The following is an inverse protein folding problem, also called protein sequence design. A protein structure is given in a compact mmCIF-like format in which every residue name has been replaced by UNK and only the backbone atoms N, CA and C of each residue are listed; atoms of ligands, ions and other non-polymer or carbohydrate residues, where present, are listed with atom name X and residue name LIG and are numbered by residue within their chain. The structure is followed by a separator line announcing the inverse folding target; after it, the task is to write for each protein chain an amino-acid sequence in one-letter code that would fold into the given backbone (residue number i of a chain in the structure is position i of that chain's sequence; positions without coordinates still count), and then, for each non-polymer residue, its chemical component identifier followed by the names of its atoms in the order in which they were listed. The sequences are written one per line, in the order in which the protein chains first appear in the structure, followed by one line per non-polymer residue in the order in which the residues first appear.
data_IF_904130782619
#
_entry.id   IF_904130782619
#
_cell.length_a   1.000
_cell.length_b   1.000
_cell.length_c   1.000
_cell.angle_alpha   90.00
_cell.angle_beta   90.00
_cell.angle_gamma   90.00
#
_symmetry.space_group_name_H-M   'P 1'
#
loop_
_entity.id
_entity.type
_entity.pdbx_description
1 polymer ?
#
# COMPACT_ATOMS: atom_id res chain seq x y z
N UNK A 1 29.70 10.51 31.79
CA UNK A 1 29.60 11.09 30.34
C UNK A 1 29.39 10.28 29.10
N UNK A 2 27.93 10.84 29.14
CA UNK A 2 27.50 10.83 26.98
C UNK A 2 28.38 10.05 26.43
N UNK A 3 27.16 9.54 25.52
CA UNK A 3 25.99 9.72 24.69
C UNK A 3 25.96 9.13 23.56
N UNK A 4 25.07 8.35 23.16
CA UNK A 4 23.97 9.02 22.26
C UNK A 4 22.70 8.25 22.05
N UNK A 5 21.31 8.88 22.44
CA UNK A 5 20.52 8.22 22.05
C UNK A 5 19.95 8.75 20.92
N UNK A 6 20.37 8.00 19.78
CA UNK A 6 19.94 8.28 18.73
C UNK A 6 18.46 8.52 18.08
N UNK A 7 17.86 9.21 18.35
CA UNK A 7 16.27 9.46 18.61
C UNK A 7 15.67 9.15 17.00
N UNK A 8 15.40 8.15 16.84
CA UNK A 8 14.34 7.65 15.78
C UNK A 8 13.15 8.32 15.58
N UNK A 9 12.74 9.56 15.14
CA UNK A 9 11.80 10.25 14.85
C UNK A 9 11.11 9.08 13.99
N UNK A 10 10.11 8.45 15.03
CA UNK A 10 9.10 7.42 14.70
C UNK A 10 8.02 8.25 14.34
N UNK A 11 8.08 8.79 13.17
CA UNK A 11 6.93 9.26 12.27
C UNK A 11 5.77 8.42 12.06
N UNK A 12 4.51 8.69 12.29
CA UNK A 12 2.99 7.20 11.87
C UNK A 12 4.08 6.92 10.85
N UNK A 13 3.98 5.72 10.83
CA UNK A 13 3.75 5.04 9.70
C UNK A 13 2.86 4.33 9.09
N UNK A 14 2.36 5.33 7.89
CA UNK A 14 0.92 5.04 7.39
C UNK A 14 1.17 4.54 6.35
N UNK A 15 0.03 4.23 5.31
CA UNK A 15 0.34 3.66 3.94
C UNK A 15 0.33 4.89 3.25
N UNK A 16 1.11 4.38 2.31
CA UNK A 16 1.88 5.09 1.22
C UNK A 16 0.13 5.75 0.15
N UNK A 17 0.52 7.00 -0.03
CA UNK A 17 -0.80 7.44 -0.70
C UNK A 17 -1.03 6.74 -2.20
N UNK A 18 0.14 6.54 -2.81
CA UNK A 18 -0.47 6.35 -4.42
C UNK A 18 -0.01 4.51 -4.15
N UNK A 19 0.33 4.12 -3.65
CA UNK A 19 0.31 2.06 -3.66
C UNK A 19 -1.41 1.77 -3.22
N UNK A 20 -1.79 2.44 -2.03
CA UNK A 20 -3.40 2.81 -2.40
C UNK A 20 -4.28 3.08 -3.07
N UNK A 21 -4.26 4.65 -4.27
CA UNK A 21 -4.84 5.02 -4.82
C UNK A 21 -5.15 4.63 -6.47
N UNK A 22 -3.76 4.31 -6.56
CA UNK A 22 -3.52 3.58 -7.90
C UNK A 22 -3.98 2.49 -8.15
N UNK A 23 -3.82 1.57 -7.21
CA UNK A 23 -4.57 0.40 -7.57
C UNK A 23 -6.01 0.13 -7.12
N UNK A 24 -6.51 1.29 -6.01
CA UNK A 24 -7.87 1.32 -5.99
C UNK A 24 -8.58 1.96 -7.06
N UNK A 25 -8.18 2.86 -7.99
CA UNK A 25 -8.91 3.41 -9.22
C UNK A 25 -8.69 2.41 -10.33
N UNK A 26 -7.55 1.75 -10.45
CA UNK A 26 -7.14 0.59 -11.45
C UNK A 26 -8.50 -0.60 -11.41
N UNK A 27 -8.65 -0.62 -9.96
CA UNK A 27 -10.00 -2.00 -9.52
C UNK A 27 -11.22 -1.52 -9.81
N UNK A 28 -11.43 -0.41 -9.16
CA UNK A 28 -12.82 0.77 -9.92
C UNK A 28 -13.04 0.49 -11.18
N UNK A 29 -11.90 1.00 -12.11
CA UNK A 29 -12.11 1.22 -13.58
C UNK A 29 -12.29 -0.14 -14.10
N UNK A 30 -12.22 -1.55 -13.42
CA UNK A 30 -12.36 -2.59 -14.37
C UNK A 30 -13.43 -3.29 -13.40
N UNK A 31 -14.26 -2.33 -12.54
CA UNK A 31 -15.72 -3.05 -12.29
C UNK A 31 -15.25 -4.19 -10.97
N UNK A 32 -14.48 -4.14 -10.50
CA UNK A 32 -14.71 -4.96 -9.07
C UNK A 32 -15.37 -4.07 -8.37
N UNK A 33 -16.33 -4.84 -7.52
CA UNK A 33 -16.57 -4.15 -5.29
C UNK A 33 -15.60 -4.69 -4.90
N UNK A 34 -14.81 -3.71 -3.71
CA UNK A 34 -13.60 -3.43 -3.27
C UNK A 34 -14.08 -2.77 -1.84
N UNK A 35 -13.39 -3.76 -0.64
CA UNK A 35 -13.75 -3.93 0.04
C UNK A 35 -12.64 -3.36 0.99
N UNK A 36 -12.77 -1.96 1.43
CA UNK A 36 -11.20 -1.25 2.40
C UNK A 36 -11.06 -2.20 3.41
N UNK A 37 -10.53 -2.69 3.75
CA UNK A 37 -10.48 -3.64 5.33
C UNK A 37 -9.09 -2.93 6.00
N UNK A 38 -9.04 -2.70 7.40
CA UNK A 38 -8.40 -2.46 8.30
C UNK A 38 -8.15 -2.77 9.80
N UNK A 39 -6.84 -3.37 10.26
CA UNK A 39 -6.99 -4.31 11.73
C UNK A 39 -7.65 -3.32 12.84
N UNK A 40 -9.02 -4.21 12.62
CA UNK A 40 -9.69 -3.51 14.08
C UNK A 40 -10.89 -2.33 13.43
N UNK A 41 -10.82 -2.31 12.07
CA UNK A 41 -11.88 -1.32 11.69
C UNK A 41 -11.40 0.27 11.58
N UNK A 42 -10.41 0.51 12.13
CA UNK A 42 -10.02 1.51 12.45
C UNK A 42 -8.83 2.34 11.33
N UNK A 43 -9.83 3.72 11.06
CA UNK A 43 -9.08 4.67 10.12
C UNK A 43 -7.68 4.62 9.79
N UNK A 44 -6.96 4.11 8.58
CA UNK A 44 -6.07 4.28 8.85
C UNK A 44 -5.00 5.50 8.42
N UNK A 45 -3.96 5.67 8.79
CA UNK A 45 -3.57 6.97 8.54
C UNK A 45 -2.46 6.88 6.99
N UNK A 46 -2.48 7.96 6.33
CA UNK A 46 -1.68 7.92 5.25
C UNK A 46 -0.03 8.53 5.60
N UNK A 47 1.25 8.39 4.85
CA UNK A 47 2.08 8.28 5.52
C UNK A 47 2.49 9.79 4.64
N UNK A 48 2.53 10.97 5.67
CA UNK A 48 2.75 12.26 4.92
C UNK A 48 4.25 12.12 3.67
N UNK A 49 5.04 11.36 4.18
CA UNK A 49 6.38 11.53 3.31
C UNK A 49 6.14 10.94 2.00
N UNK A 50 4.35 9.79 1.66
CA UNK A 50 4.02 10.02 0.01
C UNK A 50 3.89 11.05 -0.43
N UNK A 51 3.25 11.81 0.49
CA UNK A 51 2.69 13.22 -0.28
C UNK A 51 3.69 14.56 -0.56
N UNK A 52 5.08 13.93 -0.28
CA UNK A 52 6.31 15.54 -0.28
C UNK A 52 7.07 15.21 -1.76
N UNK A 53 8.04 16.17 -1.61
CA UNK A 53 9.16 15.52 -2.38
C UNK A 53 10.19 14.91 -1.83
N UNK A 54 10.01 14.95 -0.62
CA UNK A 54 10.93 14.14 0.48
C UNK A 54 10.93 12.41 -0.10
N UNK A 55 9.61 12.24 0.20
CA UNK A 55 9.09 10.85 -0.93
C UNK A 55 9.01 10.59 -2.19
N UNK A 56 9.80 11.64 -3.20
CA UNK A 56 9.48 11.71 -4.91
C UNK A 56 8.98 12.22 -5.19
N UNK A 57 7.52 12.63 -4.33
CA UNK A 57 6.25 13.35 -4.62
C UNK A 57 6.43 14.75 -5.64
N UNK A 58 6.35 15.41 -6.57
CA UNK A 58 6.09 16.51 -7.00
C UNK A 58 5.03 17.54 -6.50
N UNK A 59 5.01 18.37 -6.57
CA UNK A 59 3.65 19.39 -5.63
C UNK A 59 2.52 19.66 -6.09
N UNK A 60 2.92 19.03 -7.94
CA UNK A 60 1.31 18.85 -8.63
C UNK A 60 0.43 17.53 -8.35
N UNK A 61 1.42 16.54 -8.16
CA UNK A 61 1.33 15.16 -7.82
C UNK A 61 0.50 14.86 -6.61
N UNK A 62 1.21 15.95 -5.55
CA UNK A 62 0.73 15.73 -4.41
C UNK A 62 -0.36 16.07 -4.05
N UNK A 63 -0.52 17.69 -4.81
CA UNK A 63 -2.31 18.00 -4.74
C UNK A 63 -3.32 17.07 -5.11
N UNK A 64 -2.94 16.90 -6.46
CA UNK A 64 -3.97 15.54 -6.93
C UNK A 64 -4.22 14.14 -6.12
N UNK A 65 -2.90 13.78 -5.45
CA UNK A 65 -3.02 12.30 -4.26
C UNK A 65 -4.03 13.11 -3.22
N UNK A 66 -3.73 13.90 -2.56
CA UNK A 66 -4.73 14.84 -1.47
C UNK A 66 -6.45 15.28 -1.78
N UNK A 67 -6.57 15.44 -3.38
CA UNK A 67 -7.90 15.55 -3.89
C UNK A 67 -8.05 14.42 -3.94
N UNK A 68 -7.70 12.94 -3.87
CA UNK A 68 -8.13 12.07 -4.55
C UNK A 68 -8.81 11.09 -2.96
N UNK A 69 -7.66 11.28 -2.20
CA UNK A 69 -7.33 11.08 -0.68
C UNK A 69 -8.95 11.88 -0.02
N UNK A 70 -9.30 12.81 -0.36
CA UNK A 70 -10.18 13.40 0.16
C UNK A 70 -11.71 12.91 -1.01
N UNK A 71 -11.89 12.71 -2.03
CA UNK A 71 -12.78 12.02 -2.69
C UNK A 71 -12.89 10.82 -1.73
N UNK A 72 -12.38 10.21 -1.50
CA UNK A 72 -12.13 8.79 -0.90
C UNK A 72 -12.04 8.67 0.68
N UNK A 73 -13.10 9.74 1.56
CA UNK A 73 -13.02 10.24 2.77
C UNK A 73 -13.68 9.07 3.28
N UNK A 74 -15.28 8.41 2.58
CA UNK A 74 -16.02 7.65 3.46
C UNK A 74 -15.44 6.28 3.78
N UNK A 75 -14.58 5.83 2.61
CA UNK A 75 -14.06 4.73 2.15
C UNK A 75 -13.08 4.41 3.50
N UNK A 76 -12.40 5.64 3.73
CA UNK A 76 -10.93 5.58 4.72
C UNK A 76 -11.80 5.56 6.13
N UNK A 77 -13.21 6.84 5.91
CA UNK A 77 -13.42 6.82 7.47
C UNK A 77 -13.86 5.59 7.82
N UNK A 78 -14.54 4.41 7.02
CA UNK A 78 -15.64 3.81 7.41
C UNK A 78 -14.89 2.35 6.79
N UNK A 79 -13.71 2.04 6.80
CA UNK A 79 -13.17 0.52 6.91
C UNK A 79 -13.64 -0.24 7.80
N UNK A 80 -13.73 -1.30 6.86
CA UNK A 80 -14.17 -2.97 7.16
C UNK A 80 -12.97 -3.26 8.23
N UNK A 81 -13.66 -4.23 9.18
CA UNK A 81 -12.44 -4.62 10.28
C UNK A 81 -11.83 -6.13 9.38
N UNK A 82 -10.77 -6.03 9.26
CA UNK A 82 -10.02 -7.08 8.75
C UNK A 82 -10.34 -8.33 9.79
N UNK A 83 -9.92 -8.46 10.63
CA UNK A 83 -10.49 -9.65 11.20
C UNK A 83 -12.02 -10.25 11.69
N UNK A 84 -13.28 -9.55 10.97
CA UNK A 84 -14.01 -10.07 10.41
C UNK A 84 -14.43 -10.81 9.16
N UNK A 85 -13.62 -10.34 8.35
CA UNK A 85 -13.28 -10.88 6.79
C UNK A 85 -12.89 -11.78 7.04
N UNK A 86 -13.65 -13.10 5.95
CA UNK A 86 -13.09 -14.17 5.27
C UNK A 86 -12.41 -13.76 3.82
N UNK A 87 -11.10 -14.50 3.76
CA UNK A 87 -10.36 -14.57 2.54
C UNK A 87 -10.70 -15.24 1.42
N UNK A 88 -11.87 -16.24 1.68
CA UNK A 88 -12.72 -16.74 0.65
C UNK A 88 -13.94 -16.23 0.00
N UNK A 89 -14.21 -15.07 0.36
CA UNK A 89 -15.78 -14.20 0.09
C UNK A 89 -14.87 -13.19 -1.45
N UNK A 90 -13.32 -13.27 -1.44
CA UNK A 90 -12.93 -12.56 -2.20
C UNK A 90 -11.77 -13.09 -3.18
N UNK A 91 -11.98 -12.66 -4.62
CA UNK A 91 -10.97 -12.69 -6.03
C UNK A 91 -9.95 -12.74 -5.65
N UNK A 92 -9.46 -11.83 -4.84
CA UNK A 92 -8.29 -11.27 -4.92
C UNK A 92 -7.90 -10.45 -3.54
N UNK A 93 -7.19 -10.32 -2.87
CA UNK A 93 -6.44 -9.48 -1.79
C UNK A 93 -5.22 -8.80 -2.53
N UNK A 94 -5.16 -7.24 -1.55
CA UNK A 94 -4.65 -6.63 -2.24
C UNK A 94 -3.99 -5.53 -0.96
N UNK A 95 -2.50 -6.07 -0.95
CA UNK A 95 -2.15 -4.86 0.32
C UNK A 95 -1.12 -4.14 -0.09
N UNK A 96 -1.86 -2.75 0.22
CA UNK A 96 -0.59 -1.26 -0.49
C UNK A 96 0.33 -1.16 0.99
N UNK A 97 1.33 -1.16 0.22
CA UNK A 97 2.61 -0.44 1.22
C UNK A 97 2.76 0.57 1.82
N UNK A 98 3.83 0.93 2.11
CA UNK A 98 4.67 2.14 3.27
C UNK A 98 5.18 1.88 4.31
N UNK A 99 5.35 2.95 5.06
CA UNK A 99 6.56 2.50 6.10
C UNK A 99 5.89 1.73 7.22
N UNK A 100 4.73 1.04 7.44
CA UNK A 100 3.87 0.42 8.29
C UNK A 100 4.65 -0.80 8.41
N UNK A 101 4.72 -1.18 10.01
CA UNK A 101 5.46 -2.50 10.48
C UNK A 101 5.56 -3.65 9.52
N UNK A 102 4.78 -3.86 8.65
CA UNK A 102 4.51 -5.26 7.76
C UNK A 102 5.60 -5.43 7.18
N UNK A 103 6.93 -4.70 6.42
CA UNK A 103 8.16 -5.14 6.35
C UNK A 103 8.92 -5.72 7.16
N UNK A 104 9.34 -4.69 8.36
CA UNK A 104 9.78 -5.13 9.69
C UNK A 104 8.88 -6.87 9.87
N UNK A 105 7.90 -7.12 10.00
CA UNK A 105 7.10 -7.83 11.02
C UNK A 105 7.17 -9.35 9.99
N UNK A 106 7.39 -9.17 8.52
CA UNK A 106 7.50 -9.97 7.52
C UNK A 106 9.21 -10.85 7.41
N UNK A 107 9.75 -9.57 7.56
CA UNK A 107 11.35 -10.66 7.84
C UNK A 107 11.49 -10.93 9.05
N UNK A 108 10.78 -10.60 10.26
CA UNK A 108 10.60 -11.02 11.88
C UNK A 108 10.29 -12.90 11.23
N UNK A 109 9.19 -13.03 10.59
CA UNK A 109 8.32 -13.94 10.56
C UNK A 109 9.30 -15.15 9.57
N UNK A 110 10.47 -14.84 9.09
CA UNK A 110 11.11 -15.84 8.63
C UNK A 110 10.59 -15.93 6.70
N UNK A 111 10.44 -14.79 6.13
CA UNK A 111 9.70 -15.30 5.14
C UNK A 111 11.04 -14.37 3.85
N UNK A 112 10.96 -15.29 3.05
CA UNK A 112 11.97 -14.78 2.05
C UNK A 112 11.64 -13.24 1.16
N UNK A 113 12.55 -12.20 1.55
CA UNK A 113 12.56 -10.78 0.78
C UNK A 113 13.26 -10.90 0.21
N UNK A 114 12.70 -10.58 -1.09
CA UNK A 114 13.79 -10.43 -2.27
C UNK A 114 13.60 -8.89 -2.66
N UNK A 115 14.77 -8.35 -2.78
CA UNK A 115 14.87 -7.11 -3.33
C UNK A 115 15.55 -6.71 -5.11
N UNK A 116 14.77 -5.72 -5.57
CA UNK A 116 15.32 -5.60 -7.22
C UNK A 116 16.74 -4.71 -6.55
N UNK A 117 17.36 -5.04 -7.23
CA UNK A 117 19.36 -4.80 -7.50
C UNK A 117 19.59 -3.23 -7.32
N UNK A 118 18.86 -2.39 -7.85
CA UNK A 118 18.66 -1.10 -7.60
C UNK A 118 17.22 -0.54 -7.45
N UNK A 119 17.63 0.36 -6.57
CA UNK A 119 16.18 1.25 -6.00
C UNK A 119 15.54 2.26 -6.82
N UNK A 120 14.04 2.21 -6.92
CA UNK A 120 13.01 2.65 -7.51
C UNK A 120 12.50 2.16 -9.38
N UNK A 121 13.35 0.79 -9.57
CA UNK A 121 12.33 0.06 -10.78
C UNK A 121 11.25 -0.93 -10.27
N UNK A 122 10.40 -0.72 -11.10
CA UNK A 122 9.21 -1.62 -11.14
C UNK A 122 9.34 -2.77 -10.58
N UNK A 123 9.94 -3.70 -9.68
CA UNK A 123 9.60 -5.11 -9.38
C UNK A 123 8.69 -5.65 -8.87
N UNK A 124 7.96 -6.52 -9.18
CA UNK A 124 6.97 -7.83 -9.33
C UNK A 124 7.39 -9.37 -8.89
N UNK A 125 7.10 -9.73 -8.33
CA UNK A 125 7.33 -11.54 -7.98
C UNK A 125 5.89 -11.75 -7.77
N UNK A 126 5.51 -13.20 -8.46
CA UNK A 126 4.44 -14.06 -8.32
C UNK A 126 4.67 -15.37 -8.35
N UNK A 127 4.69 -15.84 -7.32
CA UNK A 127 4.72 -17.20 -6.68
C UNK A 127 3.09 -17.75 -6.70
N UNK A 128 2.48 -18.27 -7.52
CA UNK A 128 1.07 -19.15 -7.97
C UNK A 128 0.28 -17.66 -7.47
N UNK A 129 -0.62 -18.03 -6.26
CA UNK A 129 -1.44 -16.75 -6.13
C UNK A 129 -0.68 -15.60 -5.39
N UNK A 130 0.20 -15.57 -4.96
CA UNK A 130 1.08 -14.15 -4.38
C UNK A 130 1.26 -13.36 -5.22
N UNK A 131 1.26 -12.40 -5.34
CA UNK A 131 1.41 -11.23 -5.92
C UNK A 131 2.16 -9.81 -5.23
N UNK A 132 3.77 -9.63 -5.35
CA UNK A 132 3.76 -9.06 -4.63
C UNK A 132 4.95 -7.93 -5.48
N UNK A 133 4.53 -6.19 -4.72
CA UNK A 133 5.60 -5.41 -5.61
C UNK A 133 6.10 -4.42 -4.77
N UNK A 134 7.28 -3.97 -5.19
CA UNK A 134 8.06 -3.61 -4.06
C UNK A 134 8.41 -1.89 -3.87
N UNK A 135 7.53 -1.14 -4.67
CA UNK A 135 7.45 0.62 -4.70
C UNK A 135 6.72 0.71 -5.31
N UNK A 136 5.88 2.28 -5.03
CA UNK A 136 4.76 2.88 -6.02
C UNK A 136 4.48 2.59 -7.29
N UNK A 137 5.83 2.42 -8.25
CA UNK A 137 5.59 2.07 -9.44
C UNK A 137 5.42 0.57 -9.80
N UNK A 138 5.49 0.44 -8.77
CA UNK A 138 5.45 -1.35 -8.67
C UNK A 138 3.75 -1.78 -8.33
N UNK A 139 3.64 -0.92 -7.65
CA UNK A 139 1.79 -1.53 -6.82
C UNK A 139 1.30 -1.12 -8.37
N UNK A 140 1.21 -0.07 -9.23
CA UNK A 140 0.13 0.39 -10.27
C UNK A 140 0.44 -1.02 -11.32
N UNK A 141 1.67 -1.11 -11.65
CA UNK A 141 1.85 -2.60 -12.73
C UNK A 141 1.48 -3.69 -12.05
N UNK A 142 1.42 -4.17 -10.65
CA UNK A 142 0.53 -5.37 -10.08
C UNK A 142 -1.10 -5.16 -10.35
N UNK A 143 -1.56 -4.07 -9.82
CA UNK A 143 -2.92 -3.74 -9.79
C UNK A 143 -3.35 -4.33 -11.21
N UNK A 144 -2.91 -3.92 -12.32
CA UNK A 144 -2.93 -3.99 -13.94
C UNK A 144 -2.86 -5.66 -14.51
N UNK A 145 -1.85 -6.17 -13.41
CA UNK A 145 -1.27 -7.83 -13.56
C UNK A 145 -2.57 -8.62 -13.18
N UNK A 146 -2.93 -8.11 -11.87
CA UNK A 146 -4.06 -8.61 -11.67
C UNK A 146 -5.55 -8.54 -12.36
N UNK A 147 -5.73 -7.48 -12.94
CA UNK A 147 -6.61 -7.26 -13.65
C UNK A 147 -6.76 -8.47 -15.03
N UNK A 148 -6.03 -8.33 -15.50
CA UNK A 148 -5.26 -9.25 -16.83
C UNK A 148 -5.60 -10.21 -15.96
N UNK A 149 -5.02 -10.88 -15.28
CA UNK A 149 -5.05 -12.49 -14.77
C UNK A 149 -6.31 -12.87 -14.48
N UNK A 150 -7.37 -12.14 -13.86
CA UNK A 150 -8.77 -12.97 -13.89
C UNK A 150 -9.77 -12.08 -14.96
N UNK A 151 -9.13 -11.64 -15.86
CA UNK A 151 -10.26 -11.58 -17.01
C UNK A 151 -10.30 -12.78 -17.80
N UNK A 152 -9.36 -13.55 -17.51
CA UNK A 152 -9.50 -15.19 -18.24
C UNK A 152 -10.32 -15.93 -17.29
#
# INVERSE_FOLDING_TARGET
MSGLLKTARSTPTGFWAEEFIAPYDIFTEAGYDITVATPRGVKPVVDEISLSISGGTDPLSAKKLKSRLAELSDVLENPADLHDQNEEDYDLVFYPGGHGPMEDELVARGLDYDKGLLPFPSHVVVDGNLYTGQNPQSSKKLAKTLVDALAD
#
